data_IF_186393866366
#
_entry.id   IF_186393866366
#
_cell.length_a   1.000
_cell.length_b   1.000
_cell.length_c   1.000
_cell.angle_alpha   90.00
_cell.angle_beta   90.00
_cell.angle_gamma   90.00
#
_symmetry.space_group_name_H-M   'P 1'
#
loop_
_entity.id
_entity.type
_entity.pdbx_description
1 polymer ?
#
# COMPACT_ATOMS: atom_id res chain seq x y z
N UNK A 1 -17.13 31.64 -5.27
CA UNK A 1 -15.69 31.30 -4.78
C UNK A 1 -15.12 30.09 -5.88
N UNK A 2 -14.32 30.71 -7.02
CA UNK A 2 -14.00 29.60 -8.28
C UNK A 2 -12.17 29.49 -6.85
N UNK A 3 -12.82 27.92 -6.96
CA UNK A 3 -11.44 26.98 -6.22
C UNK A 3 -10.25 27.05 -7.19
N UNK A 4 -9.17 27.75 -6.83
CA UNK A 4 -8.41 27.79 -7.31
C UNK A 4 -8.19 26.25 -6.90
N UNK A 5 -7.69 25.04 -7.94
CA UNK A 5 -7.53 24.15 -8.68
C UNK A 5 -5.49 24.16 -8.12
N UNK A 6 -4.90 24.16 -6.54
CA UNK A 6 -3.88 24.47 -6.33
C UNK A 6 -3.36 23.59 -7.18
N UNK A 7 -1.86 23.85 -8.25
CA UNK A 7 -1.20 23.55 -8.75
C UNK A 7 -0.14 22.93 -7.41
N UNK A 8 -0.69 21.90 -7.07
CA UNK A 8 0.37 20.69 -5.90
C UNK A 8 1.01 20.25 -6.42
N UNK A 9 2.44 20.37 -6.05
CA UNK A 9 3.46 19.55 -6.68
C UNK A 9 3.62 18.14 -6.17
N UNK A 10 4.16 17.19 -7.12
CA UNK A 10 3.97 15.80 -6.92
C UNK A 10 4.97 15.24 -5.82
N UNK A 11 5.02 14.21 -4.91
CA UNK A 11 5.91 14.20 -4.04
C UNK A 11 5.67 12.27 -4.86
N UNK A 12 6.27 11.49 -5.36
CA UNK A 12 6.47 9.99 -5.63
C UNK A 12 7.19 9.49 -4.45
N UNK A 13 6.37 8.64 -3.96
CA UNK A 13 6.67 7.55 -2.42
C UNK A 13 7.14 6.13 -3.42
N UNK A 14 8.16 5.68 -3.48
CA UNK A 14 8.48 4.64 -4.05
C UNK A 14 8.35 3.34 -3.06
N UNK A 15 7.21 2.48 -2.90
CA UNK A 15 7.37 1.60 -1.95
C UNK A 15 7.95 0.24 -2.96
N UNK A 16 9.10 -0.30 -2.16
CA UNK A 16 9.67 -1.89 -3.17
C UNK A 16 9.38 -2.77 -2.43
N UNK A 17 8.65 -2.52 -1.78
CA UNK A 17 8.19 -4.17 -0.98
C UNK A 17 7.31 -5.17 -1.80
N UNK A 18 7.44 -6.50 -1.26
CA UNK A 18 6.67 -7.15 -2.35
C UNK A 18 6.04 -8.23 -1.63
N UNK A 19 6.20 -8.02 -0.10
CA UNK A 19 5.51 -8.83 1.18
C UNK A 19 4.20 -9.05 1.31
N UNK A 20 3.09 -8.36 0.51
CA UNK A 20 1.76 -8.37 0.40
C UNK A 20 1.50 -9.11 -0.67
N UNK A 21 1.92 -9.57 -1.99
CA UNK A 21 1.79 -10.41 -2.34
C UNK A 21 2.58 -11.56 -2.42
N UNK A 22 3.88 -11.74 -1.89
CA UNK A 22 4.53 -13.15 -1.44
C UNK A 22 5.72 -13.52 -2.74
N UNK A 23 6.17 -12.64 -3.55
CA UNK A 23 6.33 -13.12 -4.98
C UNK A 23 7.60 -11.82 -5.24
N UNK A 24 8.35 -12.47 -5.32
CA UNK A 24 9.78 -12.02 -6.12
C UNK A 24 9.69 -11.36 -7.59
N UNK A 25 10.28 -10.08 -7.52
CA UNK A 25 10.24 -9.10 -8.66
C UNK A 25 9.87 -7.79 -8.60
N UNK A 26 8.68 -8.39 -7.90
CA UNK A 26 7.45 -6.74 -7.77
C UNK A 26 7.88 -5.77 -7.25
N UNK A 27 9.08 -5.55 -6.38
CA UNK A 27 10.03 -4.74 -5.69
C UNK A 27 11.29 -3.73 -7.05
N UNK A 28 11.46 -4.49 -7.98
CA UNK A 28 11.77 -3.66 -9.45
C UNK A 28 11.40 -2.73 -9.77
N UNK A 29 9.97 -2.71 -9.85
CA UNK A 29 8.73 -2.13 -10.13
C UNK A 29 9.15 -0.36 -10.69
N UNK A 30 9.28 0.05 -9.26
CA UNK A 30 9.41 1.75 -8.96
C UNK A 30 10.41 2.24 -10.18
N UNK A 31 11.73 1.38 -9.73
CA UNK A 31 13.05 1.69 -10.93
C UNK A 31 12.89 1.58 -11.78
N UNK A 32 12.25 0.57 -12.27
CA UNK A 32 12.13 0.15 -14.11
C UNK A 32 11.20 0.98 -14.49
N UNK A 33 10.28 1.93 -13.86
CA UNK A 33 9.25 2.82 -14.42
C UNK A 33 10.21 4.02 -14.47
N UNK A 34 11.08 4.49 -13.24
CA UNK A 34 12.31 5.47 -13.11
C UNK A 34 12.88 5.68 -14.62
N UNK A 35 13.67 4.00 -14.39
CA UNK A 35 14.46 4.09 -15.84
C UNK A 35 13.77 4.10 -17.18
N UNK A 36 12.84 3.65 -17.49
CA UNK A 36 11.79 3.92 -18.27
C UNK A 36 11.21 5.14 -19.03
N UNK A 37 10.88 5.99 -17.99
CA UNK A 37 11.16 7.47 -17.83
C UNK A 37 12.38 8.33 -18.42
N UNK A 38 13.09 8.09 -17.92
CA UNK A 38 14.46 8.63 -18.75
C UNK A 38 15.14 8.28 -19.45
N UNK A 39 14.56 7.05 -20.13
CA UNK A 39 15.27 6.64 -21.74
C UNK A 39 14.14 7.41 -22.28
N UNK A 40 12.86 7.73 -21.95
CA UNK A 40 11.88 8.19 -22.80
C UNK A 40 12.53 9.82 -23.08
N UNK A 41 13.46 10.38 -22.28
CA UNK A 41 13.88 11.98 -22.15
C UNK A 41 12.68 12.64 -21.35
N UNK A 42 11.78 11.76 -20.44
CA UNK A 42 11.22 12.05 -19.57
C UNK A 42 11.38 13.03 -18.27
N UNK A 43 11.28 14.24 -18.01
CA UNK A 43 12.15 14.96 -16.43
C UNK A 43 11.25 14.47 -15.33
N UNK A 44 9.99 13.65 -15.38
CA UNK A 44 9.14 13.57 -14.35
C UNK A 44 9.68 13.27 -12.95
N UNK A 45 10.86 12.61 -12.54
CA UNK A 45 11.80 12.19 -11.72
C UNK A 45 12.83 12.88 -11.35
N UNK A 46 13.02 13.54 -11.97
CA UNK A 46 14.28 14.49 -11.64
C UNK A 46 13.37 15.76 -11.40
N UNK A 47 12.22 16.70 -11.73
CA UNK A 47 11.25 17.53 -11.46
C UNK A 47 10.78 17.25 -10.67
N UNK A 48 10.33 16.18 -9.22
CA UNK A 48 9.67 15.87 -8.50
C UNK A 48 10.74 15.29 -7.11
N UNK A 49 10.81 15.84 -6.05
CA UNK A 49 10.77 14.79 -4.95
C UNK A 49 10.65 13.91 -5.27
N UNK A 50 11.24 12.63 -5.13
CA UNK A 50 11.03 11.23 -5.17
C UNK A 50 11.64 10.98 -3.48
N UNK A 51 10.68 10.15 -2.95
CA UNK A 51 11.02 9.19 -1.76
C UNK A 51 10.50 7.71 -1.53
N UNK A 52 12.14 6.59 -1.51
CA UNK A 52 11.80 5.61 -1.20
C UNK A 52 12.01 5.04 0.30
N UNK A 53 10.97 4.04 -0.06
CA UNK A 53 10.80 3.39 1.60
C UNK A 53 11.52 2.25 1.64
N UNK A 54 12.01 1.94 2.55
CA UNK A 54 13.00 1.08 2.85
C UNK A 54 11.32 -0.31 3.04
N UNK A 55 12.55 -1.64 2.85
CA UNK A 55 11.62 -2.68 2.40
C UNK A 55 12.32 -3.85 3.35
N UNK A 56 11.53 -5.35 3.58
CA UNK A 56 11.36 -5.93 4.33
C UNK A 56 11.36 -7.05 3.52
N UNK A 57 11.79 -7.23 2.13
CA UNK A 57 11.45 -8.32 1.48
C UNK A 57 13.05 -9.58 1.64
N UNK A 58 13.47 -9.41 2.97
CA UNK A 58 14.27 -10.68 3.62
C UNK A 58 13.37 -11.41 4.05
N UNK A 59 12.34 -10.90 4.58
CA UNK A 59 11.21 -12.15 5.03
C UNK A 59 10.43 -13.17 4.50
N UNK A 60 10.56 -12.93 3.11
CA UNK A 60 10.05 -13.58 1.80
C UNK A 60 10.74 -15.34 2.09
N UNK A 61 12.31 -15.30 2.77
CA UNK A 61 12.93 -16.02 2.42
C UNK A 61 13.03 -16.60 4.30
N UNK A 62 11.65 -16.44 5.23
CA UNK A 62 11.64 -16.96 6.11
C UNK A 62 10.03 -17.45 6.56
N UNK A 63 9.69 -18.76 6.86
CA UNK A 63 8.67 -19.39 7.67
C UNK A 63 7.78 -17.80 7.91
N UNK A 64 6.52 -17.79 7.46
CA UNK A 64 5.18 -17.17 8.51
C UNK A 64 4.80 -17.85 9.27
N UNK A 65 4.25 -17.12 10.35
CA UNK A 65 3.79 -17.98 11.78
C UNK A 65 2.35 -17.32 11.37
N UNK A 66 1.56 -16.65 10.29
CA UNK A 66 0.60 -16.68 10.37
C UNK A 66 -0.12 -16.91 8.56
N UNK A 67 -0.68 -18.51 8.80
CA UNK A 67 -0.72 -18.79 7.10
C UNK A 67 -1.58 -17.86 6.40
N UNK A 68 -2.80 -17.25 7.08
CA UNK A 68 -3.87 -16.46 6.47
C UNK A 68 -3.22 -15.05 6.77
N UNK A 69 -2.74 -14.39 7.31
CA UNK A 69 -1.98 -13.31 6.91
C UNK A 69 -0.79 -13.36 7.21
N UNK A 70 -0.03 -13.87 5.81
CA UNK A 70 1.21 -13.80 5.75
C UNK A 70 2.65 -12.74 6.03
N UNK A 71 3.40 -12.90 6.44
CA UNK A 71 4.30 -11.43 6.91
C UNK A 71 3.10 -10.43 7.63
N UNK A 72 1.89 -10.48 8.31
CA UNK A 72 2.03 -9.27 8.90
C UNK A 72 2.56 -8.81 9.45
N UNK A 73 3.56 -8.99 10.42
CA UNK A 73 4.72 -8.22 11.55
C UNK A 73 5.54 -7.32 9.98
N UNK A 74 5.99 -7.72 9.03
CA UNK A 74 6.75 -6.96 7.79
C UNK A 74 5.66 -6.14 6.80
N UNK A 75 4.45 -6.53 7.28
CA UNK A 75 3.47 -5.49 6.13
C UNK A 75 3.30 -4.12 6.72
N UNK A 76 2.80 -4.63 8.42
CA UNK A 76 2.77 -3.77 9.19
C UNK A 76 3.61 -2.43 9.24
N UNK A 77 4.92 -2.53 9.07
CA UNK A 77 6.00 -2.05 9.08
C UNK A 77 6.00 -1.24 7.86
N UNK A 78 5.87 -1.73 6.72
CA UNK A 78 5.37 -1.14 5.83
C UNK A 78 3.99 -0.31 5.56
N UNK A 79 3.34 -0.40 5.99
CA UNK A 79 2.23 0.39 6.56
C UNK A 79 2.51 1.79 6.85
N UNK A 80 3.15 1.27 8.33
CA UNK A 80 3.21 2.54 9.16
C UNK A 80 4.50 3.63 8.21
N UNK A 81 5.32 3.15 7.51
CA UNK A 81 6.34 3.99 6.69
C UNK A 81 5.18 4.33 5.35
N UNK A 82 4.46 3.68 4.80
CA UNK A 82 3.60 4.89 4.12
C UNK A 82 2.44 5.46 4.30
N UNK A 83 1.78 5.44 5.77
CA UNK A 83 1.67 6.14 6.29
C UNK A 83 1.61 7.33 6.78
N UNK A 84 2.86 7.67 6.88
CA UNK A 84 3.38 8.96 7.64
C UNK A 84 3.97 9.49 6.50
N UNK A 85 4.49 8.68 5.20
CA UNK A 85 5.16 9.54 4.19
C UNK A 85 3.67 10.20 3.43
N UNK A 86 2.75 9.80 3.11
CA UNK A 86 1.52 10.06 2.79
C UNK A 86 1.30 11.18 3.34
N UNK A 87 0.88 11.55 5.01
CA UNK A 87 0.56 12.57 5.53
C UNK A 87 1.68 13.87 5.51
N UNK A 88 3.16 13.58 5.78
CA UNK A 88 4.11 14.06 5.64
C UNK A 88 3.87 14.85 4.03
N UNK A 89 3.89 14.15 3.35
CA UNK A 89 3.65 15.17 1.82
C UNK A 89 2.29 15.45 2.01
N UNK A 90 0.97 15.63 2.50
CA UNK A 90 -0.13 16.19 2.72
C UNK A 90 -0.01 18.10 3.26
N UNK A 91 1.25 17.61 4.55
CA UNK A 91 1.22 18.43 5.60
C UNK A 91 2.05 19.66 4.84
N UNK A 92 3.32 19.06 3.84
CA UNK A 92 4.03 19.59 3.21
C UNK A 92 2.95 20.88 1.93
N UNK A 93 2.12 20.38 1.73
CA UNK A 93 0.91 21.18 0.61
C UNK A 93 1.60 19.73 -0.76
N UNK A 94 2.07 19.04 -0.47
CA UNK A 94 2.31 18.17 -1.91
C UNK A 94 1.27 17.07 -1.85
N UNK A 95 1.00 16.84 -3.36
CA UNK A 95 0.35 15.72 -3.73
C UNK A 95 1.23 14.17 -4.17
N UNK A 96 0.85 13.01 -2.64
CA UNK A 96 1.66 11.82 -2.63
C UNK A 96 1.40 11.17 -3.92
N UNK A 97 2.16 9.96 -5.09
CA UNK A 97 1.81 9.79 -5.44
C UNK A 97 2.93 8.49 -5.56
N UNK A 98 2.11 7.49 -5.39
CA UNK A 98 2.73 6.19 -4.63
C UNK A 98 2.93 5.01 -6.14
N UNK A 99 3.85 4.76 -6.09
CA UNK A 99 4.39 3.88 -7.26
C UNK A 99 5.07 2.05 -6.52
N UNK A 100 4.51 1.44 -5.93
CA UNK A 100 4.60 -0.04 -4.98
C UNK A 100 5.02 -1.23 -5.84
N UNK A 101 5.62 -2.03 -5.53
CA UNK A 101 5.64 -3.70 -5.66
C UNK A 101 4.43 -4.57 -5.92
N UNK A 102 3.67 -4.05 -4.65
CA UNK A 102 2.75 -4.92 -4.93
C UNK A 102 1.23 -3.72 -4.13
N UNK A 103 0.15 -3.80 -4.31
CA UNK A 103 -0.57 -2.78 -3.80
C UNK A 103 -1.44 -3.25 -2.30
N UNK A 104 -0.78 -4.02 -1.20
CA UNK A 104 -0.99 -3.82 -0.22
C UNK A 104 -0.92 -2.26 0.66
N UNK A 105 0.56 -2.16 0.02
CA UNK A 105 0.97 -0.51 0.81
C UNK A 105 -0.43 0.59 0.36
N UNK A 106 -1.90 0.04 -0.35
CA UNK A 106 -2.97 0.94 -0.49
C UNK A 106 -3.82 1.21 1.28
N UNK A 107 -2.87 0.19 1.70
CA UNK A 107 -3.85 0.46 2.99
C UNK A 107 -2.94 1.63 3.90
N UNK A 108 -2.11 1.56 3.82
CA UNK A 108 -1.10 2.49 4.49
C UNK A 108 -1.74 3.71 3.50
N UNK A 109 -1.97 3.91 2.62
CA UNK A 109 -2.08 5.23 1.83
C UNK A 109 -3.22 5.36 2.37
N UNK A 110 -4.54 4.72 2.28
CA UNK A 110 -5.69 5.44 2.75
C UNK A 110 -5.81 5.92 4.55
N UNK A 111 -4.81 5.12 5.04
CA UNK A 111 -4.45 5.77 6.70
C UNK A 111 -3.69 7.05 6.98
N UNK A 112 -2.71 7.04 5.61
CA UNK A 112 -2.35 8.30 5.59
C UNK A 112 -3.26 9.61 5.54
N UNK A 113 -3.73 9.31 4.40
CA UNK A 113 -4.91 10.50 3.78
C UNK A 113 -5.96 10.42 4.91
N UNK A 114 -6.37 9.44 5.98
CA UNK A 114 -6.86 9.88 7.06
C UNK A 114 -6.64 10.13 8.28
N UNK A 115 -5.57 10.13 8.24
CA UNK A 115 -4.68 10.77 9.48
C UNK A 115 -4.65 12.39 8.95
N UNK A 116 -4.26 12.31 7.77
CA UNK A 116 -4.12 14.08 7.23
C UNK A 116 -5.25 14.78 7.24
N UNK A 117 -6.20 14.27 7.56
CA UNK A 117 -7.73 14.33 7.26
C UNK A 117 -8.75 13.67 8.32
N UNK A 118 -8.64 14.01 9.43
CA UNK A 118 -9.39 12.95 10.51
C UNK A 118 -11.03 13.74 10.52
N UNK A 119 -11.40 14.48 9.92
CA UNK A 119 -12.60 15.06 10.29
C UNK A 119 -13.42 14.99 8.83
N UNK A 120 -12.53 14.35 7.63
CA UNK A 120 -13.11 14.26 6.23
C UNK A 120 -13.38 12.61 6.40
N UNK A 121 -14.63 12.45 5.14
CA UNK A 121 -15.56 10.98 4.89
C UNK A 121 -13.97 10.93 3.47
N UNK A 122 -13.49 9.90 3.26
CA UNK A 122 -12.42 9.50 2.42
C UNK A 122 -13.60 8.96 1.50
N UNK A 123 -13.13 9.05 0.09
CA UNK A 123 -14.12 8.17 -0.86
C UNK A 123 -12.78 7.69 -1.73
N UNK A 124 -12.83 6.22 -2.17
CA UNK A 124 -11.93 5.21 -2.81
C UNK A 124 -11.95 5.04 -4.03
N UNK A 125 -11.64 5.19 -5.37
CA UNK A 125 -11.47 4.62 -6.54
C UNK A 125 -11.23 3.51 -7.00
N UNK A 126 -11.19 2.40 -6.56
CA UNK A 126 -10.59 1.60 -7.24
C UNK A 126 -10.62 0.92 -8.10
N UNK A 127 -9.21 0.89 -8.82
CA UNK A 127 -9.87 0.19 -10.45
C UNK A 127 -8.59 -0.93 -10.48
N UNK A 128 -9.25 -2.17 -10.31
CA UNK A 128 -8.36 -3.26 -10.24
C UNK A 128 -9.36 -4.48 -10.69
N UNK A 129 -8.59 -5.54 -11.28
CA UNK A 129 -9.36 -6.68 -11.81
C UNK A 129 -10.03 -7.54 -10.52
N UNK A 130 -9.56 -7.29 -9.29
CA UNK A 130 -10.15 -7.57 -8.05
C UNK A 130 -10.84 -6.56 -7.09
N UNK A 131 -11.36 -6.90 -6.17
CA UNK A 131 -11.98 -6.04 -5.32
C UNK A 131 -11.00 -5.75 -3.78
N UNK A 132 -10.14 -6.45 -3.53
CA UNK A 132 -9.22 -6.88 -2.63
C UNK A 132 -10.22 -6.65 -1.25
N UNK A 133 -11.28 -7.26 -0.90
CA UNK A 133 -11.83 -7.23 0.11
C UNK A 133 -11.58 -8.77 0.90
N UNK A 134 -10.86 -9.16 0.48
CA UNK A 134 -10.13 -10.79 1.28
C UNK A 134 -10.54 -9.85 3.03
N UNK A 135 -10.63 -10.93 3.85
CA UNK A 135 -9.85 -10.71 5.68
C UNK A 135 -9.01 -12.06 5.75
N UNK A 136 -8.15 -12.26 6.72
CA UNK A 136 -7.96 -13.57 7.17
C UNK A 136 -8.82 -15.09 6.95
N UNK A 137 -10.13 -14.61 7.31
CA UNK A 137 -10.91 -15.37 7.22
C UNK A 137 -11.25 -15.74 5.69
N UNK A 138 -11.07 -15.20 5.04
CA UNK A 138 -12.36 -15.53 4.10
C UNK A 138 -10.58 -15.67 2.46
N UNK A 139 -9.46 -15.43 3.10
CA UNK A 139 -8.37 -15.27 2.00
C UNK A 139 -7.89 -16.72 1.43
N UNK A 140 -8.12 -17.31 0.13
CA UNK A 140 -7.58 -18.35 -0.24
C UNK A 140 -6.12 -19.07 -0.54
N UNK A 141 -5.08 -17.27 -0.34
CA UNK A 141 -3.51 -17.72 -0.39
C UNK A 141 -2.93 -17.23 1.09
N UNK A 142 -3.76 -16.47 1.72
CA UNK A 142 -3.45 -15.53 3.01
C UNK A 142 -2.49 -14.33 2.72
N UNK A 143 -2.16 -14.06 1.58
CA UNK A 143 -1.68 -12.83 1.24
C UNK A 143 -2.05 -11.50 0.95
N UNK A 144 -1.58 -10.95 1.61
CA UNK A 144 -2.15 -8.90 1.97
C UNK A 144 -2.18 -8.46 1.22
N UNK A 145 -2.10 -8.70 -0.11
CA UNK A 145 -2.24 -7.85 -1.27
C UNK A 145 -3.78 -8.04 -1.42
N UNK A 146 -4.41 -8.86 -0.95
CA UNK A 146 -6.09 -9.00 -1.50
C UNK A 146 -6.96 -8.69 -0.30
N UNK A 147 -6.06 -7.45 0.80
CA UNK A 147 -7.15 -7.05 1.73
C UNK A 147 -7.07 -5.95 2.02
N UNK A 148 -6.41 -4.98 1.23
CA UNK A 148 -6.55 -3.53 1.61
C UNK A 148 -7.86 -2.90 2.04
N UNK A 149 -8.69 -3.42 1.21
CA UNK A 149 -10.25 -2.54 1.16
C UNK A 149 -10.87 -2.64 2.32
N UNK A 150 -10.67 -4.64 2.66
CA UNK A 150 -11.56 -5.35 3.88
C UNK A 150 -11.14 -3.99 5.15
N UNK A 151 -9.53 -4.00 5.04
CA UNK A 151 -8.89 -3.50 6.62
C UNK A 151 -8.90 -1.90 6.30
N UNK A 152 -9.26 -1.47 5.50
CA UNK A 152 -9.71 0.19 5.37
C UNK A 152 -11.12 0.13 5.70
N UNK A 153 -11.92 -0.76 5.54
CA UNK A 153 -13.54 -0.58 5.94
C UNK A 153 -13.55 -1.22 7.65
N UNK A 154 -12.55 -1.67 7.62
CA UNK A 154 -12.37 -2.22 9.08
C UNK A 154 -13.25 -3.27 9.16
N UNK A 155 -13.58 -4.40 8.51
CA UNK A 155 -14.20 -5.38 8.41
C UNK A 155 -13.75 -7.00 8.19
N UNK A 156 -13.82 -7.59 8.87
CA UNK A 156 -13.14 -9.14 9.59
C UNK A 156 -13.88 -9.85 8.30
N UNK A 157 -14.83 -9.83 8.63
CA UNK A 157 -16.09 -11.31 7.74
C UNK A 157 -15.92 -12.26 8.46
N UNK A 158 -15.52 -12.45 10.02
CA UNK A 158 -15.89 -13.87 10.37
C UNK A 158 -16.93 -14.83 10.20
N UNK A 159 -18.08 -14.19 10.10
CA UNK A 159 -19.29 -14.72 9.58
C UNK A 159 -19.38 -15.69 8.34
N UNK A 160 -17.97 -15.00 7.49
CA UNK A 160 -18.10 -15.34 6.16
C UNK A 160 -17.25 -16.64 6.05
N UNK A 161 -16.52 -17.16 7.30
CA UNK A 161 -14.82 -17.98 6.98
C UNK A 161 -15.28 -19.01 5.98
N UNK A 162 -14.13 -19.34 5.36
CA UNK A 162 -14.04 -20.33 4.24
C UNK A 162 -13.06 -20.84 4.31
N UNK A 163 -11.79 -20.41 5.09
CA UNK A 163 -10.73 -21.03 5.83
C UNK A 163 -10.83 -21.62 6.69
N UNK A 164 -9.60 -22.47 7.60
CA UNK A 164 -9.28 -23.17 8.39
C UNK A 164 -8.71 -22.35 9.49
N UNK A 165 -8.97 -21.20 9.62
CA UNK A 165 -8.60 -20.25 10.68
C UNK A 165 -9.25 -21.01 11.80
N UNK A 166 -8.23 -20.86 12.94
CA UNK A 166 -8.38 -20.91 14.16
C UNK A 166 -8.56 -19.67 15.27
N UNK A 167 -9.34 -19.02 15.73
CA UNK A 167 -9.56 -18.12 16.27
C UNK A 167 -9.36 -18.40 17.54
N UNK A 168 -8.76 -19.47 18.12
CA UNK A 168 -8.48 -19.91 19.55
C UNK A 168 -7.18 -19.46 19.33
N UNK A 169 -6.15 -19.25 18.32
CA UNK A 169 -4.83 -19.35 18.76
C UNK A 169 -4.43 -17.64 18.16
N UNK A 170 -5.30 -16.82 17.94
CA UNK A 170 -5.04 -15.64 17.83
C UNK A 170 -5.02 -14.58 18.81
#
# INVERSE_FOLDING_TARGET
MKGSIMNRQLQFIFNPSELGAGTRGASLGPEAIRAAARAQNSTLFSEYPVYTLPNRNDLLDRPTNFPFAKRIDGVLQIFEGVKQQVKEAIDSGMFPLIIAGDHSSAGGTMAGLKLAYPGKRLGVLWIDAHADIHSPYTTPSGNIHGMPIATALGVDQSDLQKNSLDLTTM
#
